data_IF_917221391887
#
_entry.id   IF_917221391887
#
_cell.length_a   1.000
_cell.length_b   1.000
_cell.length_c   1.000
_cell.angle_alpha   90.00
_cell.angle_beta   90.00
_cell.angle_gamma   90.00
#
_symmetry.space_group_name_H-M   'P 1'
#
loop_
_entity.id
_entity.type
_entity.pdbx_description
1 polymer ?
#
# COMPACT_ATOMS: atom_id res chain seq x y z
N UNK A 1 78.11 20.50 21.67
CA UNK A 1 76.74 20.28 22.25
C UNK A 1 75.68 20.17 20.83
N UNK A 2 75.75 18.97 20.49
CA UNK A 2 74.63 18.55 19.65
C UNK A 2 73.19 17.86 19.88
N UNK A 3 72.81 18.84 19.39
CA UNK A 3 70.86 18.65 19.71
C UNK A 3 70.71 17.71 18.81
N UNK A 4 69.81 16.63 18.98
CA UNK A 4 69.45 15.55 18.06
C UNK A 4 67.95 15.67 18.25
N UNK A 5 67.51 16.34 16.99
CA UNK A 5 65.63 16.37 16.70
C UNK A 5 65.43 15.22 16.67
N UNK A 6 64.29 14.29 17.59
CA UNK A 6 64.23 13.10 16.94
C UNK A 6 62.59 13.88 16.65
N UNK A 7 62.08 13.66 15.00
CA UNK A 7 60.92 13.62 14.52
C UNK A 7 60.79 12.30 14.51
N UNK A 8 59.20 12.52 15.56
CA UNK A 8 58.23 11.58 15.66
C UNK A 8 56.62 11.59 14.39
N UNK A 9 57.13 10.69 13.76
CA UNK A 9 56.44 10.38 12.49
C UNK A 9 54.97 9.39 13.26
N UNK A 10 53.59 10.47 13.71
CA UNK A 10 52.34 9.90 14.17
C UNK A 10 51.47 9.22 12.77
N UNK A 11 52.07 8.13 12.28
CA UNK A 11 50.87 7.72 11.41
C UNK A 11 49.29 7.35 11.97
N UNK A 12 48.41 8.75 11.20
CA UNK A 12 47.24 8.25 11.40
C UNK A 12 46.72 7.05 10.37
N UNK A 13 46.41 6.17 11.05
CA UNK A 13 45.91 4.90 10.35
C UNK A 13 44.42 5.58 10.42
N UNK A 14 43.75 5.80 9.26
CA UNK A 14 42.11 5.86 8.42
C UNK A 14 41.91 4.69 8.88
N UNK A 15 41.49 4.22 10.16
CA UNK A 15 40.33 3.45 9.84
C UNK A 15 39.00 3.49 9.04
N UNK A 16 39.06 3.10 7.78
CA UNK A 16 37.65 3.34 6.81
C UNK A 16 36.82 2.01 7.67
N UNK A 17 35.59 2.14 8.08
CA UNK A 17 34.46 1.14 8.02
C UNK A 17 34.29 0.42 6.73
N UNK A 18 34.71 -1.03 6.84
CA UNK A 18 34.23 -1.66 5.70
C UNK A 18 32.89 -2.40 5.81
N UNK A 19 31.73 -1.68 4.98
CA UNK A 19 30.58 -1.55 5.06
C UNK A 19 30.67 -3.12 4.40
N UNK A 20 30.27 -4.08 4.56
CA UNK A 20 30.02 -5.62 4.45
C UNK A 20 28.69 -5.51 3.71
N UNK A 21 28.39 -5.07 2.63
CA UNK A 21 27.13 -5.29 1.75
C UNK A 21 26.45 -6.97 2.32
N UNK A 22 25.84 -7.01 3.14
CA UNK A 22 25.39 -8.54 2.87
C UNK A 22 24.28 -8.70 1.80
N UNK A 23 24.76 -9.18 0.85
CA UNK A 23 23.64 -9.44 -0.29
C UNK A 23 22.72 -10.09 0.15
N UNK A 24 21.30 -9.56 -0.05
CA UNK A 24 20.03 -10.97 0.33
C UNK A 24 20.45 -11.94 -0.41
N UNK A 25 19.92 -12.89 0.16
CA UNK A 25 20.21 -14.35 -0.25
C UNK A 25 19.10 -14.21 -1.89
N UNK A 26 19.59 -14.46 -2.69
CA UNK A 26 18.71 -14.77 -3.87
C UNK A 26 17.11 -15.29 -3.76
N UNK A 27 16.25 -15.18 -4.06
CA UNK A 27 15.25 -15.45 -4.19
C UNK A 27 14.71 -16.28 -5.48
N UNK A 28 14.63 -17.80 -4.76
CA UNK A 28 14.50 -18.94 -5.84
C UNK A 28 12.98 -18.78 -6.61
N UNK A 29 11.63 -18.23 -5.95
CA UNK A 29 11.04 -18.04 -6.43
C UNK A 29 10.93 -17.06 -8.19
N UNK A 30 11.53 -15.77 -7.60
CA UNK A 30 12.15 -15.09 -9.12
C UNK A 30 12.94 -15.71 -9.87
N UNK A 31 14.34 -16.26 -9.41
CA UNK A 31 14.95 -16.71 -10.25
C UNK A 31 14.61 -17.54 -11.31
N UNK A 32 13.80 -19.08 -10.51
CA UNK A 32 12.84 -19.56 -11.73
C UNK A 32 11.65 -19.17 -12.65
N UNK A 33 10.69 -17.83 -11.54
CA UNK A 33 9.31 -17.49 -12.44
C UNK A 33 9.77 -16.21 -13.33
N UNK A 34 11.28 -15.62 -13.35
CA UNK A 34 10.77 -14.36 -13.91
C UNK A 34 11.11 -14.46 -15.48
N UNK A 35 11.24 -15.48 -15.83
CA UNK A 35 11.31 -15.83 -17.36
C UNK A 35 10.29 -16.53 -18.09
N UNK A 36 9.49 -17.16 -17.02
CA UNK A 36 8.50 -17.88 -17.76
C UNK A 36 7.33 -17.13 -18.87
N UNK A 37 6.71 -18.23 -19.44
CA UNK A 37 5.93 -17.29 -20.55
C UNK A 37 4.58 -16.94 -20.02
N UNK A 38 3.99 -15.59 -20.08
CA UNK A 38 3.14 -15.55 -20.02
C UNK A 38 1.64 -16.56 -20.71
N UNK A 39 0.88 -16.81 -19.73
CA UNK A 39 0.07 -18.18 -20.01
C UNK A 39 0.21 -19.71 -19.75
N UNK A 40 1.69 -19.48 -18.99
CA UNK A 40 2.02 -20.87 -18.14
C UNK A 40 1.20 -21.17 -17.07
N UNK A 41 1.24 -22.44 -16.35
CA UNK A 41 0.43 -22.82 -15.29
C UNK A 41 1.01 -21.42 -13.97
N UNK A 42 1.70 -21.14 -13.89
CA UNK A 42 2.14 -19.99 -13.06
C UNK A 42 1.14 -18.43 -13.19
N UNK A 43 0.29 -18.48 -14.05
CA UNK A 43 -0.71 -17.60 -14.00
C UNK A 43 -0.58 -16.06 -14.25
N UNK A 44 0.72 -15.49 -14.30
CA UNK A 44 0.70 -14.06 -14.03
C UNK A 44 1.91 -13.54 -14.92
N UNK A 45 2.43 -12.52 -15.03
CA UNK A 45 3.32 -11.90 -15.76
C UNK A 45 4.37 -11.60 -14.62
N UNK A 46 5.50 -12.27 -14.75
CA UNK A 46 6.89 -11.51 -13.66
C UNK A 46 6.51 -10.21 -13.76
N UNK A 47 6.50 -9.18 -15.41
CA UNK A 47 6.74 -7.96 -15.35
C UNK A 47 5.59 -7.02 -14.65
N UNK A 48 4.62 -8.02 -14.26
CA UNK A 48 3.11 -7.62 -13.22
C UNK A 48 3.36 -6.54 -12.09
N UNK A 49 4.58 -8.00 -11.63
CA UNK A 49 5.00 -7.61 -10.06
C UNK A 49 5.88 -6.70 -10.09
N UNK A 50 6.78 -7.03 -11.01
CA UNK A 50 8.44 -6.19 -11.16
C UNK A 50 8.08 -4.78 -11.51
N UNK A 51 8.88 -3.74 -10.18
CA UNK A 51 8.56 -2.25 -10.18
C UNK A 51 7.30 -2.01 -9.24
N UNK A 52 6.24 -2.88 -8.48
CA UNK A 52 5.29 -3.01 -8.04
C UNK A 52 5.34 -1.98 -6.20
N UNK A 53 4.40 -1.66 -5.71
CA UNK A 53 4.49 -1.48 -4.60
C UNK A 53 5.18 -2.42 -3.75
N UNK A 54 5.09 -3.68 -3.79
CA UNK A 54 5.36 -4.68 -3.18
C UNK A 54 6.62 -5.16 -3.32
N UNK A 55 7.35 -5.09 -4.62
CA UNK A 55 8.65 -5.21 -4.99
C UNK A 55 9.46 -4.71 -4.45
N UNK A 56 9.15 -3.17 -5.04
CA UNK A 56 10.38 -2.09 -3.86
C UNK A 56 10.01 -2.01 -2.76
N UNK A 57 9.34 -2.97 -1.57
CA UNK A 57 9.39 -2.88 -0.26
C UNK A 57 9.77 -4.40 0.63
N UNK A 58 10.15 -5.01 -0.66
CA UNK A 58 10.62 -6.47 -0.48
C UNK A 58 9.99 -7.54 -0.02
N UNK A 59 8.28 -6.78 -0.32
CA UNK A 59 7.54 -8.21 -0.05
C UNK A 59 7.23 -8.93 -1.28
N UNK A 60 7.74 -9.97 -1.56
CA UNK A 60 8.50 -11.41 -2.48
C UNK A 60 7.04 -12.05 -2.37
N UNK A 61 7.21 -12.94 -3.47
CA UNK A 61 6.47 -14.19 -4.08
C UNK A 61 5.83 -15.22 -3.05
N UNK A 62 6.57 -15.56 -1.94
CA UNK A 62 6.05 -16.17 -0.55
C UNK A 62 5.61 -15.74 0.52
N UNK A 63 5.56 -14.55 0.58
CA UNK A 63 4.84 -13.68 1.40
C UNK A 63 3.18 -14.01 1.54
N UNK A 64 2.52 -14.17 0.12
CA UNK A 64 1.58 -14.35 -1.00
C UNK A 64 1.07 -15.91 -1.17
N UNK A 65 1.83 -16.68 -1.50
CA UNK A 65 1.65 -18.00 -2.05
C UNK A 65 2.19 -18.95 -1.05
N UNK A 66 3.14 -18.71 -0.44
CA UNK A 66 3.74 -19.61 0.74
C UNK A 66 5.09 -20.48 -0.11
N UNK A 67 5.63 -21.21 0.26
CA UNK A 67 6.64 -21.79 -0.33
C UNK A 67 7.68 -21.49 0.65
N UNK A 68 9.38 -21.77 0.37
CA UNK A 68 10.33 -21.11 0.52
C UNK A 68 11.08 -20.84 -0.40
N UNK A 69 12.02 -19.83 -0.08
CA UNK A 69 12.31 -18.75 -1.39
C UNK A 69 13.85 -19.33 -0.97
N UNK A 70 14.29 -19.88 -0.15
CA UNK A 70 15.67 -20.00 -0.07
C UNK A 70 16.05 -21.44 -0.88
N UNK A 71 14.99 -22.10 -1.05
CA UNK A 71 15.15 -23.32 -1.51
C UNK A 71 15.67 -23.39 -3.19
N UNK A 72 16.58 -23.91 -3.60
CA UNK A 72 17.14 -24.48 -4.92
C UNK A 72 16.18 -25.55 -5.47
N UNK A 73 15.51 -26.15 -4.98
CA UNK A 73 15.21 -27.53 -5.22
C UNK A 73 13.71 -27.54 -5.06
N UNK A 74 12.95 -27.69 -6.72
CA UNK A 74 11.30 -27.33 -7.17
C UNK A 74 10.64 -27.68 -5.95
N UNK A 75 10.63 -28.88 -5.35
CA UNK A 75 9.83 -29.92 -4.44
C UNK A 75 9.81 -29.10 -2.95
N UNK A 76 11.26 -28.80 -2.81
CA UNK A 76 11.10 -28.35 -1.26
C UNK A 76 10.43 -26.99 -1.18
N UNK A 77 10.49 -25.91 -2.39
CA UNK A 77 10.39 -25.09 -2.51
C UNK A 77 9.12 -24.56 -2.44
N UNK A 78 8.20 -25.61 -2.99
CA UNK A 78 7.09 -25.67 -3.12
C UNK A 78 6.11 -26.24 -2.60
N UNK A 79 7.30 -26.52 -1.09
CA UNK A 79 5.88 -27.45 0.08
C UNK A 79 5.02 -26.26 0.63
N UNK A 80 3.63 -26.69 0.71
CA UNK A 80 2.70 -25.34 1.02
C UNK A 80 2.44 -24.46 -0.20
N UNK A 81 2.97 -24.23 -1.24
CA UNK A 81 2.44 -23.72 -2.31
C UNK A 81 0.98 -24.50 -2.68
N UNK A 82 -0.43 -23.72 -3.47
CA UNK A 82 -1.52 -24.43 -3.30
C UNK A 82 -1.76 -23.58 -5.19
N UNK A 83 -2.13 -23.83 -5.72
CA UNK A 83 -2.83 -23.42 -7.09
C UNK A 83 -4.07 -22.65 -6.48
N UNK A 84 -4.33 -21.13 -7.32
CA UNK A 84 -4.82 -19.78 -7.04
C UNK A 84 -6.38 -20.26 -6.70
N UNK A 85 -6.73 -21.50 -7.90
CA UNK A 85 -8.08 -22.19 -7.50
C UNK A 85 -8.34 -23.37 -6.51
N UNK A 86 -7.33 -23.80 -5.34
CA UNK A 86 -7.43 -24.70 -4.67
C UNK A 86 -7.86 -24.00 -3.31
N UNK A 87 -8.98 -24.11 -2.45
CA UNK A 87 -10.07 -23.51 -1.00
C UNK A 87 -8.43 -23.54 -0.17
N UNK A 88 -7.34 -24.49 -0.18
CA UNK A 88 -6.55 -24.49 0.71
C UNK A 88 -5.84 -23.52 0.56
N UNK A 89 -5.34 -22.86 -1.02
CA UNK A 89 -4.44 -21.59 -1.35
C UNK A 89 -4.75 -20.56 -0.59
N UNK A 90 -3.63 -19.73 0.07
CA UNK A 90 -3.94 -18.14 0.51
C UNK A 90 -4.11 -17.36 -0.70
N UNK A 91 -4.09 -17.88 -1.76
CA UNK A 91 -3.90 -17.03 -2.77
C UNK A 91 -5.52 -16.97 -3.43
N UNK A 92 -6.59 -18.06 -3.23
CA UNK A 92 -7.28 -18.11 -3.24
C UNK A 92 -8.56 -16.71 -3.32
N UNK A 93 -9.01 -16.99 -3.98
CA UNK A 93 -9.81 -15.50 -4.04
C UNK A 93 -10.94 -15.18 -2.63
N UNK A 94 -11.47 -16.49 -2.07
CA UNK A 94 -12.08 -16.16 -0.71
C UNK A 94 -11.29 -15.62 0.24
N UNK A 95 -9.71 -16.32 0.25
CA UNK A 95 -8.91 -16.06 1.68
C UNK A 95 -8.28 -14.75 1.13
N UNK A 96 -7.98 -14.24 0.07
CA UNK A 96 -7.03 -13.18 -0.20
C UNK A 96 -7.03 -12.22 1.09
N UNK A 97 -8.60 -11.44 1.41
CA UNK A 97 -8.55 -10.61 2.49
C UNK A 97 -7.99 -11.05 3.85
N UNK A 98 -7.66 -12.00 4.20
CA UNK A 98 -6.98 -12.77 5.09
C UNK A 98 -5.48 -13.11 4.73
N UNK A 99 -4.70 -13.09 3.71
CA UNK A 99 -3.19 -12.75 2.96
C UNK A 99 -3.06 -11.52 3.13
N UNK A 100 -3.36 -10.89 2.56
CA UNK A 100 -3.15 -9.19 2.39
C UNK A 100 -3.50 -8.66 3.80
N UNK A 101 -4.34 -8.98 4.80
CA UNK A 101 -4.48 -8.33 6.25
C UNK A 101 -3.67 -9.29 7.37
N UNK A 102 -2.85 -9.72 6.69
CA UNK A 102 -1.21 -10.08 7.76
C UNK A 102 -0.48 -8.60 7.53
N UNK A 103 -0.45 -7.96 6.63
CA UNK A 103 0.20 -6.66 6.85
C UNK A 103 -1.11 -5.35 6.57
N UNK A 104 -1.76 -5.61 6.01
CA UNK A 104 -3.11 -4.80 6.17
C UNK A 104 -4.20 -4.92 6.56
N UNK A 105 -3.53 -5.09 8.03
CA UNK A 105 -4.90 -5.42 9.02
C UNK A 105 -5.87 -4.32 9.47
N UNK A 106 -5.68 -3.01 9.43
CA UNK A 106 -7.18 -1.96 9.32
C UNK A 106 -7.34 -2.04 8.41
N UNK A 107 -7.19 -2.07 6.90
CA UNK A 107 -8.06 -2.45 5.88
C UNK A 107 -9.02 -3.63 6.23
N UNK A 108 -8.21 -4.69 6.27
CA UNK A 108 -8.99 -6.06 6.48
C UNK A 108 -10.26 -5.69 7.55
N UNK A 109 -9.93 -5.18 8.83
CA UNK A 109 -11.08 -4.80 9.75
C UNK A 109 -12.45 -3.93 9.14
N UNK A 110 -11.55 -2.71 8.29
CA UNK A 110 -12.97 -1.77 7.61
C UNK A 110 -13.61 -2.81 6.63
N UNK A 111 -12.87 -3.68 5.72
CA UNK A 111 -13.43 -4.39 4.44
C UNK A 111 -14.50 -5.75 5.42
N UNK A 112 -14.15 -6.14 6.43
CA UNK A 112 -14.90 -7.28 6.81
C UNK A 112 -16.11 -6.69 7.45
N UNK A 113 -16.74 -5.39 7.87
CA UNK A 113 -17.74 -5.10 7.91
C UNK A 113 -18.49 -4.34 6.94
N UNK A 114 -17.36 -4.62 5.42
CA UNK A 114 -19.22 -4.33 4.34
C UNK A 114 -19.48 -5.70 3.95
N UNK A 115 -20.70 -5.36 2.94
CA UNK A 115 -21.84 -6.03 2.54
C UNK A 115 -20.62 -6.97 1.16
N UNK A 116 -19.97 -6.42 0.89
CA UNK A 116 -18.92 -6.89 -0.40
C UNK A 116 -18.26 -7.61 0.30
N UNK A 117 -17.21 -8.23 1.60
CA UNK A 117 -17.03 -9.28 2.44
C UNK A 117 -17.86 -10.27 2.34
N UNK A 118 -18.64 -9.83 3.15
CA UNK A 118 -20.15 -10.50 3.35
C UNK A 118 -20.82 -11.49 2.04
N UNK A 119 -20.63 -11.04 1.19
CA UNK A 119 -21.04 -11.47 -0.29
C UNK A 119 -20.05 -12.33 -0.46
N UNK A 120 -18.67 -12.15 -0.57
CA UNK A 120 -17.21 -12.46 -0.86
C UNK A 120 -17.79 -14.02 0.08
N UNK A 121 -17.49 -13.61 1.07
CA UNK A 121 -17.57 -14.84 2.47
C UNK A 121 -18.78 -16.25 2.28
N UNK A 122 -19.93 -15.96 2.18
CA UNK A 122 -21.31 -16.49 2.03
C UNK A 122 -21.19 -17.37 0.55
N UNK A 123 -21.60 -16.29 -0.54
CA UNK A 123 -21.97 -16.89 -1.66
C UNK A 123 -20.57 -17.06 -2.95
N UNK A 124 -19.03 -16.53 -2.77
CA UNK A 124 -18.18 -16.32 -3.21
C UNK A 124 -18.53 -15.33 -4.39
N UNK A 125 -19.39 -14.13 -4.65
CA UNK A 125 -19.90 -13.28 -5.68
C UNK A 125 -19.50 -11.86 -5.10
N UNK A 126 -19.12 -11.56 -3.64
CA UNK A 126 -19.06 -10.08 -3.38
C UNK A 126 -17.01 -10.12 -4.51
N UNK A 127 -16.63 -8.86 -4.18
CA UNK A 127 -14.95 -8.62 -4.80
C UNK A 127 -14.65 -8.52 -3.64
N UNK A 128 -13.08 -9.41 -3.99
CA UNK A 128 -11.79 -9.56 -3.36
C UNK A 128 -11.00 -8.27 -3.43
N UNK A 129 -9.57 -7.93 -2.53
CA UNK A 129 -8.89 -6.76 -2.64
C UNK A 129 -8.50 -7.03 -4.01
N UNK A 130 -8.54 -8.19 -4.67
CA UNK A 130 -7.48 -7.92 -6.22
C UNK A 130 -8.43 -7.53 -7.00
N UNK A 131 -9.95 -7.38 -6.84
CA UNK A 131 -10.90 -7.23 -7.94
C UNK A 131 -10.34 -5.26 -7.97
N UNK A 132 -10.40 -4.63 -7.46
CA UNK A 132 -10.45 -3.62 -7.25
C UNK A 132 -8.68 -2.63 -6.89
N UNK A 133 -7.42 -3.75 -6.68
CA UNK A 133 -6.18 -3.27 -6.48
C UNK A 133 -5.24 -4.15 -7.38
N UNK A 134 -5.75 -5.19 -8.03
CA UNK A 134 -5.13 -5.91 -9.02
C UNK A 134 -4.28 -6.79 -8.15
N UNK A 135 -4.01 -8.30 -8.45
CA UNK A 135 -3.36 -9.13 -8.20
C UNK A 135 -1.36 -8.90 -7.68
N UNK A 136 -1.27 -8.99 -9.02
CA UNK A 136 0.42 -8.78 -9.10
C UNK A 136 1.01 -7.16 -9.13
N UNK A 137 0.09 -6.23 -9.80
CA UNK A 137 0.91 -5.09 -9.77
C UNK A 137 0.18 -3.73 -8.38
N UNK A 138 -0.71 -4.51 -8.07
CA UNK A 138 -0.98 -3.74 -6.60
C UNK A 138 -1.17 -2.13 -6.74
N UNK A 139 -2.07 -2.21 -7.18
CA UNK A 139 -2.40 -0.23 -8.01
C UNK A 139 -3.52 0.64 -7.03
N UNK A 140 -3.31 1.46 -6.92
CA UNK A 140 -4.50 2.09 -6.35
C UNK A 140 -5.28 2.70 -7.05
N UNK A 141 -6.84 2.77 -7.11
CA UNK A 141 -7.69 3.29 -8.33
C UNK A 141 -7.93 4.45 -8.16
N UNK A 142 -7.83 5.33 -8.81
CA UNK A 142 -7.82 6.92 -9.63
C UNK A 142 -9.87 7.17 -9.57
N UNK A 143 -10.07 8.40 -9.27
CA UNK A 143 -11.46 8.90 -9.45
C UNK A 143 -11.99 8.18 -11.20
N UNK A 144 -11.19 8.60 -11.99
CA UNK A 144 -11.50 8.32 -13.21
C UNK A 144 -11.44 6.42 -13.57
N UNK A 145 -10.88 6.33 -12.80
CA UNK A 145 -10.81 4.60 -13.24
C UNK A 145 -11.63 3.22 -12.04
N UNK A 146 -12.31 4.19 -11.07
CA UNK A 146 -12.75 3.18 -10.64
C UNK A 146 -14.76 2.83 -10.53
N UNK A 147 -15.22 4.08 -11.65
CA UNK A 147 -16.58 3.82 -12.21
C UNK A 147 -16.80 2.06 -13.07
N UNK A 148 -15.16 1.77 -13.85
CA UNK A 148 -15.06 0.63 -14.58
C UNK A 148 -15.26 -0.44 -14.06
N UNK A 149 -14.64 -0.59 -12.36
CA UNK A 149 -14.78 -1.63 -11.91
C UNK A 149 -16.03 -1.69 -11.00
N UNK A 150 -16.44 -0.65 -10.51
CA UNK A 150 -17.92 -0.86 -9.71
C UNK A 150 -19.17 -1.32 -10.91
N UNK A 151 -19.11 -0.92 -12.24
CA UNK A 151 -20.27 -1.28 -13.43
C UNK A 151 -20.12 -2.66 -13.95
N UNK A 152 -18.90 -3.28 -13.40
CA UNK A 152 -19.00 -4.66 -13.52
C UNK A 152 -20.55 -5.73 -12.76
N UNK A 153 -20.45 -5.45 -11.56
CA UNK A 153 -21.56 -5.50 -10.96
C UNK A 153 -22.90 -4.81 -10.74
N UNK A 154 -22.52 -3.31 -10.14
CA UNK A 154 -23.64 -2.02 -10.22
C UNK A 154 -23.94 -1.46 -11.62
N UNK A 155 -24.98 -2.22 -12.35
CA UNK A 155 -25.43 -2.12 -13.67
C UNK A 155 -26.72 -2.55 -13.60
N UNK A 156 -27.36 -2.01 -14.67
CA UNK A 156 -28.77 -1.81 -15.11
C UNK A 156 -29.50 -3.34 -15.23
N UNK A 157 -28.47 -4.09 -15.64
CA UNK A 157 -28.98 -5.70 -16.23
C UNK A 157 -28.83 -6.84 -14.85
N UNK A 158 -28.01 -6.30 -13.48
CA UNK A 158 -27.93 -6.91 -12.44
C UNK A 158 -29.08 -6.06 -11.64
N UNK A 159 -29.39 -4.43 -11.58
CA UNK A 159 -29.95 -4.31 -11.04
C UNK A 159 -29.71 -4.07 -9.37
N UNK A 160 -28.43 -3.72 -9.16
CA UNK A 160 -27.79 -4.03 -7.85
C UNK A 160 -27.42 -2.12 -7.81
N UNK A 161 -28.08 -1.57 -7.05
CA UNK A 161 -27.07 0.06 -6.79
C UNK A 161 -26.47 0.53 -7.93
N UNK A 162 -27.51 1.06 -9.28
CA UNK A 162 -26.69 1.10 -10.31
C UNK A 162 -26.45 2.32 -10.03
N UNK A 163 -26.51 3.73 -9.10
CA UNK A 163 -26.13 4.77 -9.11
C UNK A 163 -24.37 4.84 -8.06
N UNK A 164 -24.18 3.60 -7.28
CA UNK A 164 -23.23 3.33 -6.68
C UNK A 164 -21.45 4.13 -7.21
N UNK A 165 -21.70 3.57 -8.87
CA UNK A 165 -19.96 3.95 -9.78
C UNK A 165 -19.83 5.55 -9.69
N UNK A 166 -21.11 6.03 -9.52
CA UNK A 166 -21.35 7.33 -10.01
C UNK A 166 -20.85 8.30 -8.16
N UNK A 167 -21.41 7.46 -7.03
CA UNK A 167 -21.19 8.19 -6.01
C UNK A 167 -19.73 8.01 -5.78
N UNK A 168 -19.78 6.44 -5.40
CA UNK A 168 -17.85 6.20 -5.32
C UNK A 168 -17.18 6.85 -5.97
N UNK A 169 -16.59 7.48 -7.50
CA UNK A 169 -16.62 8.55 -7.85
C UNK A 169 -16.15 9.68 -7.38
N UNK A 170 -17.17 10.15 -7.13
CA UNK A 170 -17.68 11.89 -6.52
C UNK A 170 -16.63 11.68 -5.10
N UNK A 171 -16.82 10.78 -4.48
CA UNK A 171 -16.21 10.82 -2.94
C UNK A 171 -14.79 10.57 -3.33
N UNK A 172 -13.99 9.59 -4.11
CA UNK A 172 -12.91 9.56 -4.39
C UNK A 172 -12.14 10.93 -5.00
N UNK A 173 -12.97 11.59 -5.93
CA UNK A 173 -12.25 12.81 -6.31
C UNK A 173 -12.27 13.94 -5.37
N UNK A 174 -13.21 14.03 -4.29
CA UNK A 174 -13.15 14.98 -3.21
C UNK A 174 -11.71 14.47 -2.11
N UNK A 175 -11.98 12.86 -2.07
CA UNK A 175 -10.53 12.49 -1.46
C UNK A 175 -8.94 12.77 -2.20
N UNK A 176 -9.22 13.09 -3.28
CA UNK A 176 -7.97 13.21 -4.22
C UNK A 176 -7.91 15.20 -4.27
N UNK A 177 -8.68 15.37 -3.48
CA UNK A 177 -8.69 17.01 -3.59
C UNK A 177 -8.18 17.64 -2.49
N UNK A 178 -8.58 16.45 -1.37
CA UNK A 178 -8.14 16.40 0.05
C UNK A 178 -6.76 16.59 0.74
N UNK A 179 -6.44 15.32 -0.69
CA UNK A 179 -4.93 15.09 -0.25
C UNK A 179 -4.46 16.18 -0.86
N UNK A 180 -4.55 16.64 -1.79
CA UNK A 180 -3.86 18.10 -2.25
C UNK A 180 -3.60 19.01 -1.31
N UNK A 181 -4.95 19.31 -0.90
CA UNK A 181 -4.95 20.27 0.45
C UNK A 181 -4.15 20.48 1.51
N UNK A 182 -4.23 18.79 2.04
CA UNK A 182 -3.79 18.23 3.26
C UNK A 182 -1.76 18.61 2.86
N UNK A 183 -1.77 18.08 1.55
CA UNK A 183 -0.14 18.08 0.93
C UNK A 183 0.58 19.84 1.20
N UNK A 184 -0.51 20.66 0.31
CA UNK A 184 0.49 21.77 0.66
C UNK A 184 0.13 22.37 1.89
N UNK A 185 -0.65 22.18 2.90
CA UNK A 185 -0.88 22.43 4.37
C UNK A 185 0.60 21.96 5.04
N UNK A 186 1.01 20.86 4.61
CA UNK A 186 2.12 20.33 4.99
C UNK A 186 3.30 20.94 4.59
N UNK A 187 3.63 21.39 2.93
CA UNK A 187 4.31 22.10 2.89
C UNK A 187 4.80 23.69 3.37
N UNK A 188 3.21 23.69 3.86
CA UNK A 188 3.33 25.65 3.97
C UNK A 188 3.91 25.36 5.50
N UNK A 189 3.03 24.46 6.38
CA UNK A 189 4.13 24.46 7.91
C UNK A 189 5.31 24.22 7.69
N UNK A 190 5.72 23.29 7.50
CA UNK A 190 7.30 22.72 7.42
C UNK A 190 7.85 23.95 6.76
N UNK A 191 7.53 24.92 5.92
CA UNK A 191 8.51 26.41 5.44
C UNK A 191 8.15 27.36 6.65
N UNK A 192 6.83 27.45 7.23
CA UNK A 192 6.71 27.94 8.46
C UNK A 192 7.46 28.15 9.83
N UNK A 193 7.76 26.50 9.72
CA UNK A 193 8.99 25.47 11.01
C UNK A 193 10.32 26.62 10.56
N UNK A 194 10.29 26.48 9.25
CA UNK A 194 11.83 26.71 8.75
C UNK A 194 12.25 28.06 9.06
N UNK A 195 11.60 29.13 8.94
CA UNK A 195 11.24 30.48 9.36
C UNK A 195 11.08 30.81 10.58
N UNK A 196 10.53 29.93 11.11
CA UNK A 196 10.46 30.35 12.90
C UNK A 196 8.82 30.72 13.10
N UNK A 197 7.65 30.57 12.35
CA UNK A 197 6.64 31.73 12.28
C UNK A 197 5.72 29.96 12.79
N UNK A 198 6.42 28.83 12.10
CA UNK A 198 4.64 27.75 12.84
C UNK A 198 4.74 28.33 14.21
N UNK A 199 3.44 27.96 14.52
CA UNK A 199 3.45 28.04 16.12
C UNK A 199 2.12 26.57 16.40
N UNK A 200 2.39 26.41 18.00
CA UNK A 200 1.67 24.99 17.99
C UNK A 200 0.06 24.37 17.61
N UNK A 201 -0.84 25.57 17.55
CA UNK A 201 -2.03 24.86 16.89
C UNK A 201 -1.99 24.84 15.71
N UNK A 202 -1.04 25.26 14.46
CA UNK A 202 -1.23 25.22 13.08
C UNK A 202 -0.30 23.60 12.85
N UNK A 203 0.51 23.42 13.85
CA UNK A 203 1.12 22.09 14.00
C UNK A 203 0.21 20.90 14.58
N UNK A 204 -0.60 21.11 15.31
CA UNK A 204 -2.07 20.33 15.41
C UNK A 204 -2.93 20.23 14.66
N UNK A 205 -3.39 21.08 14.13
CA UNK A 205 -4.52 20.87 13.29
C UNK A 205 -3.88 20.19 11.67
N UNK A 206 -1.95 20.39 11.67
CA UNK A 206 -1.91 19.47 10.40
C UNK A 206 -2.09 17.65 10.70
N UNK A 207 -1.67 17.47 12.04
CA UNK A 207 -1.52 16.02 12.34
C UNK A 207 -2.97 15.60 12.26
N UNK A 208 -4.19 16.40 12.61
CA UNK A 208 -5.71 16.39 12.91
C UNK A 208 -5.73 15.88 11.25
N UNK A 209 -5.30 16.98 10.37
CA UNK A 209 -6.28 16.82 9.00
C UNK A 209 -5.36 15.08 8.44
N UNK A 210 -4.09 15.05 8.59
CA UNK A 210 -3.26 13.63 8.18
C UNK A 210 -4.16 12.15 9.21
N UNK A 211 -4.58 12.88 10.25
CA UNK A 211 -5.47 11.51 11.00
C UNK A 211 -6.46 11.59 10.05
N UNK A 212 -7.38 12.47 9.58
CA UNK A 212 -8.60 12.14 9.01
C UNK A 212 -8.63 11.95 7.77
N UNK A 213 -7.44 11.93 7.51
CA UNK A 213 -7.11 11.16 6.00
C UNK A 213 -7.00 10.07 5.78
N UNK A 214 -6.17 9.49 6.73
CA UNK A 214 -6.21 8.12 7.11
C UNK A 214 -7.23 7.49 7.10
N UNK A 215 -8.10 8.21 8.30
CA UNK A 215 -9.43 7.67 8.16
C UNK A 215 -10.06 7.44 7.22
N UNK A 216 -10.35 8.41 6.27
CA UNK A 216 -10.88 8.14 5.32
C UNK A 216 -10.85 7.35 4.64
N UNK A 217 -9.17 6.81 3.89
CA UNK A 217 -9.18 5.84 3.47
C UNK A 217 -9.01 4.56 3.83
N UNK A 218 -9.01 4.59 5.59
CA UNK A 218 -9.21 3.02 6.00
C UNK A 218 -11.01 3.05 6.15
N UNK A 219 -11.67 3.86 6.26
CA UNK A 219 -13.19 3.95 6.24
C UNK A 219 -13.67 3.69 4.64
N UNK A 220 -13.15 3.80 3.72
CA UNK A 220 -13.54 3.58 2.22
C UNK A 220 -14.01 1.65 2.40
N UNK A 221 -12.86 1.05 2.91
CA UNK A 221 -12.80 -0.39 2.52
C UNK A 221 -14.64 -1.14 3.07
N UNK A 222 -15.18 -0.03 4.19
CA UNK A 222 -16.79 -0.30 4.48
C UNK A 222 -17.63 0.05 3.66
N UNK A 223 -16.97 0.58 2.72
CA UNK A 223 -18.27 1.36 1.33
C UNK A 223 -19.33 1.85 2.03
N UNK A 224 -18.88 2.82 3.05
CA UNK A 224 -19.98 3.47 4.18
C UNK A 224 -19.72 4.95 3.55
N UNK A 225 -20.47 5.51 2.01
CA UNK A 225 -19.89 6.30 1.38
C UNK A 225 -20.08 7.57 2.71
N UNK A 226 -21.07 7.72 3.50
CA UNK A 226 -21.03 8.96 4.35
C UNK A 226 -19.75 9.34 5.22
N UNK A 227 -19.46 8.01 5.81
CA UNK A 227 -18.14 7.82 7.32
C UNK A 227 -16.97 8.53 6.26
N UNK A 228 -16.58 7.69 4.82
CA UNK A 228 -15.89 8.24 3.62
C UNK A 228 -15.89 9.69 3.89
N UNK A 229 -17.03 10.57 3.42
CA UNK A 229 -16.72 11.84 3.11
C UNK A 229 -17.13 12.86 4.44
N UNK A 230 -17.51 12.69 5.45
CA UNK A 230 -17.26 13.06 6.87
C UNK A 230 -16.20 13.28 7.18
N UNK A 231 -15.03 12.10 6.73
CA UNK A 231 -13.20 12.30 7.47
C UNK A 231 -12.59 13.08 6.42
N UNK A 232 -13.36 12.77 4.84
CA UNK A 232 -12.84 14.13 4.07
C UNK A 232 -12.73 15.48 4.27
N UNK A 233 -14.12 15.90 4.45
CA UNK A 233 -14.37 17.13 4.97
C UNK A 233 -13.60 17.27 6.11
N UNK A 234 -13.53 16.81 7.22
CA UNK A 234 -12.73 16.94 8.76
C UNK A 234 -11.05 16.92 7.84
N UNK A 235 -10.92 16.33 7.75
CA UNK A 235 -9.67 16.56 7.25
C UNK A 235 -9.21 17.73 6.30
N UNK A 236 -9.84 18.09 5.45
CA UNK A 236 -9.81 19.91 4.72
C UNK A 236 -9.97 20.70 5.63
N UNK A 237 -10.77 20.75 6.62
CA UNK A 237 -10.83 21.66 7.45
C UNK A 237 -10.17 21.86 8.15
N UNK A 238 -9.66 20.71 8.60
CA UNK A 238 -8.51 20.82 9.78
C UNK A 238 -7.14 21.55 8.82
N UNK A 239 -6.51 21.24 7.67
CA UNK A 239 -5.84 21.12 6.86
C UNK A 239 -6.02 22.73 6.64
N UNK A 240 -6.96 23.40 6.13
CA UNK A 240 -7.24 25.10 6.00
C UNK A 240 -7.01 25.62 7.28
N UNK A 241 -7.51 25.45 8.91
CA UNK A 241 -7.08 25.66 9.87
C UNK A 241 -5.59 26.22 9.83
N UNK A 242 -5.36 24.43 9.11
CA UNK A 242 -3.27 24.77 9.90
C UNK A 242 -2.74 26.21 9.30
N UNK A 243 -3.20 26.40 7.69
CA UNK A 243 -2.74 27.29 7.15
C UNK A 243 -3.07 28.81 7.85
N UNK A 244 -4.64 28.72 8.40
CA UNK A 244 -4.89 30.24 8.32
C UNK A 244 -4.05 30.69 9.85
N UNK A 245 -3.82 30.15 10.67
CA UNK A 245 -3.15 30.06 12.14
C UNK A 245 -1.83 30.38 11.78
N UNK A 246 -0.51 30.44 10.68
CA UNK A 246 0.46 31.20 10.27
C UNK A 246 0.73 32.23 10.09
N UNK A 247 -0.39 32.69 9.65
CA UNK A 247 -0.78 34.42 8.71
C UNK A 247 -0.67 35.65 10.23
#
# INVERSE_FOLDING_TARGET
MHIVIVVLLLSLGTWMPVSIAIAEPANSCIECHKDLPAGTNAGHKFSDYKGSVHDRNGVHCEACHGGDPVLADKTAAHKGVYRSGDPMSPVYFRNLPQTCGKCHGEELVNFSRSRHYSELKTSGRGPSCVTCHGSMGTFILTSDQITEFCTVCHNNKKGILTNAPQEVKNVLSMMELADIVVSWSEEFVKEARRVKKSNPESEKQLTLAKSYMKQARLSWHTFRMEDVTANIKDAYTAAKKAREDIR
#
